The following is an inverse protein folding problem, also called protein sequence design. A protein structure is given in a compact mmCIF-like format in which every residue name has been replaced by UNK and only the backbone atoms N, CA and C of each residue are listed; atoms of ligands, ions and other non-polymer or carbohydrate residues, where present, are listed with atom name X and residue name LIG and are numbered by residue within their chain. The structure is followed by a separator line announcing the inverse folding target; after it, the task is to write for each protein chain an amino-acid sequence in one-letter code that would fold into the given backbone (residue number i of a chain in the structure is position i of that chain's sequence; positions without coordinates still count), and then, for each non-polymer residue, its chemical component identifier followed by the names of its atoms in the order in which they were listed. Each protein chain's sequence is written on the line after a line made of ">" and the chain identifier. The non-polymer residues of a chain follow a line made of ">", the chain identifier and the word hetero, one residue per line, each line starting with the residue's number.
data_IF_524180567189
#
_entry.id   IF_524180567189
#
_cell.length_a   1.000
_cell.length_b   1.000
_cell.length_c   1.000
_cell.angle_alpha   90.00
_cell.angle_beta   90.00
_cell.angle_gamma   90.00
#
_symmetry.space_group_name_H-M   'P 1'
#
loop_
_entity.id
_entity.type
_entity.pdbx_description
1 polymer ?
#
# COMPACT_ATOMS: atom_id res chain seq x y z
N UNK A 1 49.19 -9.38 14.84
CA UNK A 1 49.42 -7.96 13.83
C UNK A 1 48.23 -7.85 13.84
N UNK A 2 47.68 -6.77 14.46
CA UNK A 2 46.35 -5.89 14.65
C UNK A 2 46.76 -4.47 14.89
N UNK A 3 46.30 -4.03 13.43
CA UNK A 3 46.48 -2.17 13.54
C UNK A 3 45.31 -1.74 14.30
N UNK A 4 45.69 -0.86 15.46
CA UNK A 4 45.52 0.48 14.60
C UNK A 4 44.49 1.43 13.73
N UNK A 5 43.64 2.54 13.54
CA UNK A 5 43.46 3.54 14.51
C UNK A 5 42.17 4.35 15.14
N UNK A 6 42.16 4.96 16.30
CA UNK A 6 42.51 5.98 16.45
C UNK A 6 41.12 6.96 16.32
N UNK A 7 40.59 6.87 17.45
CA UNK A 7 39.02 7.90 17.99
C UNK A 7 39.77 9.30 17.76
N UNK A 8 39.24 10.32 17.16
CA UNK A 8 38.99 11.84 17.66
C UNK A 8 37.52 12.39 17.29
N UNK A 9 36.96 12.03 19.04
CA UNK A 9 35.79 13.10 19.33
C UNK A 9 36.13 14.66 19.63
N UNK A 10 34.75 15.37 19.05
CA UNK A 10 34.48 16.24 19.92
C UNK A 10 33.43 16.41 20.49
N UNK A 11 33.93 16.24 21.51
CA UNK A 11 32.30 16.21 22.85
C UNK A 11 32.16 17.45 23.19
N UNK A 12 31.15 17.93 22.89
CA UNK A 12 30.55 19.38 24.47
C UNK A 12 29.54 18.16 24.80
N UNK A 13 29.97 17.88 26.28
CA UNK A 13 29.25 17.35 27.17
C UNK A 13 27.83 18.12 27.62
N UNK A 14 26.42 17.50 27.25
CA UNK A 14 25.89 17.93 28.24
C UNK A 14 25.83 16.66 29.23
N UNK A 15 26.02 16.51 30.67
CA UNK A 15 25.58 15.62 31.24
C UNK A 15 24.26 15.36 31.79
N UNK A 16 23.88 14.29 31.63
CA UNK A 16 22.72 13.84 32.02
C UNK A 16 21.44 13.10 30.85
N UNK A 17 22.02 12.76 29.37
CA UNK A 17 21.10 12.16 28.78
C UNK A 17 21.45 10.80 29.14
N UNK A 18 20.44 9.85 29.37
CA UNK A 18 20.44 8.67 29.31
C UNK A 18 20.41 8.18 28.15
N UNK A 19 20.91 7.24 27.94
CA UNK A 19 21.05 6.48 26.08
C UNK A 19 19.31 6.28 25.99
N UNK A 20 18.98 6.93 25.21
CA UNK A 20 17.36 6.60 24.71
C UNK A 20 17.57 5.90 23.32
N UNK A 21 18.09 4.42 23.99
CA UNK A 21 17.65 3.29 22.68
C UNK A 21 16.27 3.58 22.20
N UNK A 22 16.04 4.49 21.14
CA UNK A 22 14.86 4.14 20.27
C UNK A 22 14.94 3.03 19.69
N UNK A 23 14.12 1.98 20.33
CA UNK A 23 13.86 0.66 19.74
C UNK A 23 12.71 1.18 18.66
N UNK A 24 13.45 0.97 17.50
CA UNK A 24 12.64 1.52 16.11
C UNK A 24 11.36 0.86 15.85
N UNK A 25 9.75 1.33 16.31
CA UNK A 25 8.71 0.96 16.19
C UNK A 25 8.60 0.35 14.90
N UNK A 26 8.07 -0.83 14.92
CA UNK A 26 7.87 -1.63 13.47
C UNK A 26 7.51 -0.65 12.04
N UNK A 27 8.57 -0.18 11.41
CA UNK A 27 8.29 0.85 10.21
C UNK A 27 7.64 0.17 9.09
N UNK A 28 6.08 0.48 9.61
CA UNK A 28 5.02 0.38 8.41
C UNK A 28 5.77 0.81 7.38
N UNK A 29 5.22 0.00 6.18
CA UNK A 29 5.84 0.47 4.93
C UNK A 29 4.80 1.49 4.79
N UNK A 30 5.70 3.15 4.32
CA UNK A 30 5.13 3.88 3.74
C UNK A 30 5.24 4.32 2.82
N UNK A 31 4.14 4.67 1.89
CA UNK A 31 4.10 4.43 0.20
C UNK A 31 3.63 6.76 -0.06
N UNK A 32 3.72 7.21 -0.80
CA UNK A 32 3.27 8.68 -1.12
C UNK A 32 3.32 8.82 -2.54
N UNK A 33 2.56 9.61 -3.15
CA UNK A 33 2.22 9.32 -4.42
C UNK A 33 0.93 10.61 -4.47
N UNK A 34 0.69 11.03 -6.03
CA UNK A 34 -0.16 11.51 -6.67
C UNK A 34 -1.35 11.01 -6.60
N UNK A 35 -2.38 11.47 -6.56
CA UNK A 35 -4.00 11.22 -7.02
C UNK A 35 -3.79 11.14 -8.94
N UNK A 36 -4.52 9.99 -9.03
CA UNK A 36 -4.58 10.06 -10.83
C UNK A 36 -5.91 9.63 -11.30
N UNK A 37 -6.53 9.55 -12.61
CA UNK A 37 -7.41 9.22 -13.30
C UNK A 37 -7.06 7.64 -13.92
N UNK A 38 -7.50 6.83 -13.98
CA UNK A 38 -7.38 5.45 -14.75
C UNK A 38 -8.65 5.61 -15.62
N UNK A 39 -8.49 4.84 -16.63
CA UNK A 39 -9.58 4.25 -17.54
C UNK A 39 -11.24 4.02 -17.23
N UNK A 40 -11.32 4.27 -16.09
CA UNK A 40 -12.68 4.44 -15.49
C UNK A 40 -13.36 3.22 -15.98
N UNK A 41 -12.27 1.63 -15.86
CA UNK A 41 -13.18 0.17 -16.37
C UNK A 41 -13.19 -0.54 -14.56
N UNK A 42 -12.21 0.12 -13.88
CA UNK A 42 -12.39 -1.15 -12.39
C UNK A 42 -13.98 -0.93 -12.00
N UNK A 43 -14.69 -0.27 -11.81
CA UNK A 43 -16.09 -0.11 -11.64
C UNK A 43 -16.30 -1.70 -11.84
N UNK A 44 -16.37 -1.83 -12.91
CA UNK A 44 -17.28 -3.48 -14.05
C UNK A 44 -16.47 -4.55 -12.96
N UNK A 45 -15.11 -4.96 -12.50
CA UNK A 45 -14.76 -5.59 -11.65
C UNK A 45 -15.05 -5.59 -10.29
N UNK A 46 -15.03 -4.35 -9.59
CA UNK A 46 -15.16 -4.35 -8.74
C UNK A 46 -16.89 -4.36 -7.57
N UNK A 47 -17.54 -4.04 -9.05
CA UNK A 47 -19.11 -4.59 -8.58
C UNK A 47 -19.47 -6.09 -8.82
N UNK A 48 -18.49 -6.91 -9.13
CA UNK A 48 -19.12 -8.29 -9.46
C UNK A 48 -19.42 -8.74 -7.77
N UNK A 49 -20.42 -9.06 -7.56
CA UNK A 49 -20.65 -10.23 -5.78
C UNK A 49 -19.48 -10.88 -5.39
N UNK A 50 -19.02 -11.71 -6.33
CA UNK A 50 -17.64 -12.68 -6.36
C UNK A 50 -16.35 -11.93 -5.29
N UNK A 51 -16.01 -10.72 -5.89
CA UNK A 51 -15.45 -9.98 -4.92
C UNK A 51 -15.87 -9.01 -4.10
N UNK A 52 -16.57 -8.73 -4.22
CA UNK A 52 -17.78 -7.67 -2.81
C UNK A 52 -17.98 -8.57 -1.63
N UNK A 53 -17.85 -10.08 -1.83
CA UNK A 53 -18.07 -11.14 -0.72
C UNK A 53 -16.50 -11.20 -0.14
N UNK A 54 -15.37 -11.21 -0.77
CA UNK A 54 -14.06 -11.32 -0.61
C UNK A 54 -13.72 -10.08 0.27
N UNK A 55 -13.85 -9.14 -0.42
CA UNK A 55 -13.77 -7.07 0.05
C UNK A 55 -14.49 -7.16 1.54
N UNK A 56 -15.49 -7.71 1.98
CA UNK A 56 -16.71 -7.77 2.95
C UNK A 56 -15.11 -8.11 4.22
N UNK A 57 -14.14 -9.33 4.22
CA UNK A 57 -13.75 -10.09 4.92
C UNK A 57 -12.38 -9.70 5.30
N UNK A 58 -11.65 -8.20 3.94
CA UNK A 58 -10.62 -7.26 3.97
C UNK A 58 -11.37 -5.83 4.71
N UNK A 59 -12.62 -5.04 4.25
CA UNK A 59 -12.66 -3.77 4.53
C UNK A 59 -13.72 -4.00 5.86
N UNK A 60 -14.27 -5.05 5.80
CA UNK A 60 -15.41 -5.88 6.97
C UNK A 60 -16.65 -4.48 6.64
N UNK A 61 -16.62 -4.51 5.22
CA UNK A 61 -17.72 -4.16 4.77
C UNK A 61 -17.60 -4.40 2.76
N UNK A 62 -18.30 -3.82 2.21
CA UNK A 62 -18.41 -4.07 0.86
C UNK A 62 -17.37 -2.64 0.50
N UNK A 63 -17.15 -2.85 -0.15
CA UNK A 63 -15.96 -1.85 -1.29
C UNK A 63 -16.94 -1.16 -2.14
N UNK A 64 -16.64 0.39 -1.97
CA UNK A 64 -16.99 1.15 -3.10
C UNK A 64 -17.04 0.30 -4.36
N UNK A 65 -17.56 0.54 -5.38
CA UNK A 65 -17.46 0.05 -6.52
C UNK A 65 -16.84 1.00 -8.07
N UNK A 66 -15.47 0.76 -6.81
CA UNK A 66 -14.14 1.45 -8.27
C UNK A 66 -12.84 1.86 -7.45
N UNK A 67 -11.81 2.00 -8.01
CA UNK A 67 -10.33 2.18 -7.01
C UNK A 67 -9.91 4.18 -7.22
N UNK A 68 -9.12 4.37 -5.95
CA UNK A 68 -8.31 5.43 -6.42
C UNK A 68 -7.53 4.81 -6.56
N UNK A 69 -6.63 5.73 -7.58
CA UNK A 69 -5.59 5.70 -8.29
C UNK A 69 -4.63 6.59 -7.48
N UNK A 70 -2.98 6.12 -7.26
CA UNK A 70 -2.07 6.95 -6.60
C UNK A 70 -0.61 6.92 -7.36
N UNK A 71 -0.36 7.36 -8.04
CA UNK A 71 0.75 7.27 -8.79
C UNK A 71 1.86 7.84 -8.14
N UNK A 72 2.76 6.50 -7.41
CA UNK A 72 3.95 6.82 -6.73
C UNK A 72 4.88 7.46 -7.17
N UNK A 73 5.51 8.33 -5.96
CA UNK A 73 7.00 8.75 -5.84
C UNK A 73 7.97 7.63 -6.44
N UNK A 74 8.82 7.88 -6.62
CA UNK A 74 10.40 7.19 -7.22
C UNK A 74 10.72 6.67 -5.81
N UNK A 75 11.01 7.04 -4.69
CA UNK A 75 11.55 7.04 -3.36
C UNK A 75 10.49 5.34 -2.85
N UNK A 76 9.16 5.36 -3.26
CA UNK A 76 8.35 4.48 -2.59
C UNK A 76 7.79 2.92 -3.51
N UNK A 77 8.76 3.37 -4.73
CA UNK A 77 9.14 2.36 -5.77
C UNK A 77 9.20 1.17 -5.48
N UNK A 78 10.34 1.05 -4.40
CA UNK A 78 10.94 -0.20 -4.27
C UNK A 78 10.14 -0.69 -3.09
N UNK A 79 9.31 -0.30 -2.18
CA UNK A 79 8.61 -0.59 -1.17
C UNK A 79 7.30 -1.53 -1.94
N UNK A 80 6.54 -0.52 -2.63
CA UNK A 80 5.92 -1.12 -3.95
C UNK A 80 6.08 -2.39 -4.62
N UNK A 81 7.18 -2.06 -4.95
CA UNK A 81 7.92 -3.84 -5.81
C UNK A 81 7.76 -4.98 -4.50
N UNK A 82 7.87 -4.90 -3.36
CA UNK A 82 8.01 -5.44 -2.38
C UNK A 82 6.70 -5.94 -2.27
N UNK A 83 5.39 -5.31 -2.47
CA UNK A 83 4.18 -5.65 -2.34
C UNK A 83 3.93 -6.70 -3.65
N UNK A 84 4.06 -6.08 -4.51
CA UNK A 84 4.00 -7.17 -6.36
C UNK A 84 4.38 -8.23 -5.95
N UNK A 85 6.22 -8.54 -5.33
CA UNK A 85 6.79 -9.78 -5.20
C UNK A 85 6.03 -10.32 -4.51
N UNK A 86 5.31 -10.19 -3.34
CA UNK A 86 4.39 -10.84 -2.47
C UNK A 86 3.12 -11.52 -2.72
N UNK A 87 2.91 -10.65 -4.12
CA UNK A 87 1.29 -10.73 -4.74
C UNK A 87 1.69 -12.04 -5.26
N UNK A 88 3.06 -12.20 -5.98
CA UNK A 88 3.24 -13.06 -7.37
C UNK A 88 3.86 -12.46 -8.73
N UNK A 89 3.43 -11.07 -8.74
CA UNK A 89 3.47 -10.73 -9.61
C UNK A 89 5.02 -10.10 -10.87
N UNK A 90 6.33 -10.08 -9.46
CA UNK A 90 7.26 -9.93 -10.25
C UNK A 90 8.30 -11.06 -9.51
N UNK A 91 9.74 -10.85 -9.85
CA UNK A 91 10.34 -12.26 -9.27
C UNK A 91 11.17 -11.71 -7.90
N UNK A 92 11.22 -12.42 -6.55
CA UNK A 92 12.36 -11.63 -5.62
C UNK A 92 12.29 -12.65 -4.41
N UNK A 93 12.38 -12.47 -3.45
CA UNK A 93 12.66 -13.18 -2.34
C UNK A 93 11.13 -12.88 -1.52
N UNK A 94 10.24 -13.80 -1.47
CA UNK A 94 9.02 -13.36 -0.33
C UNK A 94 9.76 -13.36 1.13
N UNK A 95 9.57 -12.20 1.59
CA UNK A 95 9.15 -12.06 3.30
C UNK A 95 8.25 -11.37 3.50
N UNK A 96 8.00 -12.31 4.57
CA UNK A 96 6.73 -11.76 5.44
C UNK A 96 5.18 -11.46 4.60
N UNK A 97 4.35 -12.70 4.17
CA UNK A 97 3.95 -12.37 3.07
C UNK A 97 2.21 -13.17 4.40
N UNK A 98 2.16 -12.93 5.78
CA UNK A 98 1.19 -13.50 6.43
C UNK A 98 0.38 -12.14 6.93
N UNK A 99 0.87 -10.77 6.25
CA UNK A 99 0.36 -9.87 5.64
C UNK A 99 -1.07 -9.17 4.54
N UNK A 100 -0.75 -11.06 3.54
CA UNK A 100 -1.29 -10.70 1.94
C UNK A 100 -3.15 -11.29 2.28
N UNK A 101 -3.74 -10.55 1.60
CA UNK A 101 -4.93 -11.01 1.82
C UNK A 101 -5.32 -11.30 0.16
N UNK A 102 -5.25 -12.79 0.05
CA UNK A 102 -5.94 -13.12 -1.39
C UNK A 102 -6.99 -12.94 -2.07
N UNK A 103 -7.61 -12.86 -2.85
CA UNK A 103 -9.00 -12.57 -3.35
C UNK A 103 -9.04 -13.04 -4.54
N UNK A 104 -9.44 -14.60 -4.70
CA UNK A 104 -9.56 -15.39 -6.08
C UNK A 104 -10.59 -14.32 -6.94
N UNK A 105 -10.15 -15.07 -7.90
CA UNK A 105 -10.83 -15.15 -9.20
C UNK A 105 -11.89 -16.00 -9.39
N UNK A 106 -12.58 -16.17 -10.80
CA UNK A 106 -13.25 -16.88 -11.23
C UNK A 106 -13.81 -16.76 -12.36
N UNK A 107 -14.82 -17.93 -12.94
CA UNK A 107 -14.96 -17.79 -14.32
C UNK A 107 -16.90 -17.97 -14.18
N UNK A 108 -16.56 -17.02 -15.58
CA UNK A 108 -18.98 -17.26 -15.72
C UNK A 108 -18.83 -16.98 -17.29
N UNK A 109 -19.73 -17.55 -17.61
CA UNK A 109 -19.87 -17.59 -18.72
C UNK A 109 -18.55 -17.91 -20.23
N UNK A 110 -17.89 -18.37 -19.55
CA UNK A 110 -16.57 -18.89 -20.10
C UNK A 110 -15.00 -18.11 -20.25
N UNK A 111 -15.53 -16.85 -19.62
CA UNK A 111 -14.79 -15.45 -19.50
C UNK A 111 -13.91 -15.81 -18.24
N UNK A 112 -12.63 -15.92 -17.94
CA UNK A 112 -11.96 -15.86 -16.82
C UNK A 112 -11.78 -14.59 -16.37
N UNK A 113 -11.83 -14.29 -14.93
CA UNK A 113 -11.50 -13.04 -14.28
C UNK A 113 -10.70 -13.63 -12.97
N UNK A 114 -9.49 -12.47 -13.04
CA UNK A 114 -8.44 -12.65 -12.22
C UNK A 114 -8.77 -12.53 -10.92
N UNK A 115 -7.69 -13.09 -10.25
CA UNK A 115 -7.49 -12.44 -8.89
C UNK A 115 -7.11 -11.01 -8.19
N UNK A 116 -6.40 -11.11 -7.12
CA UNK A 116 -6.19 -10.11 -6.74
C UNK A 116 -5.24 -10.34 -5.31
N UNK A 117 -4.42 -9.57 -5.33
CA UNK A 117 -3.85 -9.62 -3.57
C UNK A 117 -4.03 -8.24 -2.73
N UNK A 118 -4.80 -8.47 -1.68
CA UNK A 118 -5.07 -7.01 -1.05
C UNK A 118 -3.41 -6.85 0.34
N UNK A 119 -3.47 -5.66 1.03
CA UNK A 119 -2.82 -5.62 1.78
C UNK A 119 -3.77 -4.22 2.75
N UNK A 120 -4.22 -4.52 3.62
CA UNK A 120 -4.98 -3.45 4.77
C UNK A 120 -4.15 -2.36 4.66
N UNK A 121 -4.37 -0.87 4.61
CA UNK A 121 -4.06 0.09 4.74
C UNK A 121 -4.70 1.03 5.15
N UNK A 122 -3.93 2.23 5.58
CA UNK A 122 -4.84 3.49 5.71
C UNK A 122 -4.38 4.50 5.02
N UNK A 123 -5.14 5.23 4.41
CA UNK A 123 -5.00 6.53 3.48
C UNK A 123 -5.15 7.92 3.68
N UNK A 124 -4.11 9.25 3.79
CA UNK A 124 -4.29 10.15 4.03
C UNK A 124 -3.95 11.43 3.14
N UNK A 125 -4.65 12.84 3.11
CA UNK A 125 -4.44 13.91 2.10
C UNK A 125 -3.20 14.87 2.76
N UNK A 126 -3.68 14.52 4.28
CA UNK A 126 -2.43 16.01 5.01
C UNK A 126 -1.54 14.81 6.67
N UNK A 127 -1.55 13.48 6.25
CA UNK A 127 -0.65 13.19 7.05
C UNK A 127 -0.91 12.89 8.99
N UNK A 128 -2.49 13.37 8.50
CA UNK A 128 -3.07 13.53 10.45
C UNK A 128 -4.34 12.69 10.16
N UNK A 129 -5.22 12.72 9.35
CA UNK A 129 -6.45 12.33 9.15
C UNK A 129 -6.19 11.54 8.35
N UNK A 130 -6.65 9.83 8.87
CA UNK A 130 -6.29 8.49 7.95
C UNK A 130 -8.10 7.87 8.41
N UNK A 131 -8.30 7.59 6.89
CA UNK A 131 -9.28 6.29 6.85
C UNK A 131 -8.49 5.17 6.20
N UNK A 132 -9.20 4.01 7.00
CA UNK A 132 -9.35 2.89 6.41
C UNK A 132 -9.21 2.14 4.87
N UNK A 133 -8.93 1.49 4.28
CA UNK A 133 -8.23 1.43 2.79
C UNK A 133 -7.48 -0.35 2.70
N UNK A 134 -7.53 -0.20 1.60
CA UNK A 134 -6.31 -1.37 1.13
C UNK A 134 -5.85 -1.30 -0.14
N UNK A 135 -4.43 -1.55 -0.20
CA UNK A 135 -4.01 -1.95 -1.52
C UNK A 135 -4.49 -2.79 -2.25
N UNK A 136 -4.54 -2.57 -3.76
CA UNK A 136 -5.04 -3.22 -4.22
C UNK A 136 -4.51 -4.22 -5.54
N UNK A 137 -3.57 -5.13 -5.24
CA UNK A 137 -2.36 -5.32 -6.28
C UNK A 137 -3.29 -7.00 -7.42
N UNK A 138 -4.26 -6.46 -8.54
CA UNK A 138 -4.31 -7.39 -9.56
C UNK A 138 -3.47 -8.49 -10.23
N UNK A 139 -3.84 -9.37 -10.33
CA UNK A 139 -3.25 -10.16 -10.84
C UNK A 139 -3.01 -9.74 -12.40
N UNK A 140 -3.38 -9.35 -13.29
CA UNK A 140 -3.47 -9.18 -14.50
C UNK A 140 -3.07 -7.18 -14.57
N UNK A 141 -2.90 -6.72 -13.33
CA UNK A 141 -2.33 -5.44 -14.02
C UNK A 141 -0.99 -5.18 -14.76
N UNK A 142 -0.88 -3.99 -15.66
CA UNK A 142 0.17 -4.09 -16.22
C UNK A 142 1.08 -2.48 -15.41
N UNK A 143 0.25 -1.71 -14.04
CA UNK A 143 0.62 -0.80 -13.92
C UNK A 143 1.97 -1.07 -12.43
N UNK A 144 3.04 -0.73 -12.95
CA UNK A 144 3.76 -0.95 -11.66
C UNK A 144 4.56 0.33 -10.75
N UNK A 145 3.83 1.62 -10.99
CA UNK A 145 4.07 2.71 -10.71
C UNK A 145 2.96 3.50 -9.73
N UNK A 146 1.34 2.91 -10.14
CA UNK A 146 0.64 3.42 -9.83
C UNK A 146 0.00 2.37 -8.82
N UNK A 147 -0.47 2.65 -7.59
CA UNK A 147 -1.25 2.04 -6.50
C UNK A 147 -2.41 2.01 -6.68
N UNK A 148 -3.41 0.90 -6.44
CA UNK A 148 -4.85 0.88 -7.16
C UNK A 148 -5.65 0.33 -5.21
N UNK A 149 -6.35 1.97 -4.65
CA UNK A 149 -6.50 1.78 -3.69
C UNK A 149 -8.15 1.43 -3.35
N UNK A 150 -8.75 0.02 -2.35
CA UNK A 150 -9.76 0.21 -2.51
C UNK A 150 -10.38 0.86 -0.82
N UNK A 151 -11.49 1.01 -0.89
CA UNK A 151 -12.42 1.67 0.21
C UNK A 151 -13.67 1.40 0.26
N UNK A 152 -14.31 0.92 1.62
CA UNK A 152 -15.62 0.89 1.58
C UNK A 152 -16.35 2.42 1.38
N UNK A 153 -15.98 3.66 1.44
CA UNK A 153 -16.17 5.00 1.04
C UNK A 153 -15.52 5.91 -0.42
N UNK A 154 -16.67 5.99 -0.83
CA UNK A 154 -16.10 6.78 -2.32
C UNK A 154 -15.14 7.96 -1.55
N UNK A 155 -13.65 7.10 -1.56
CA UNK A 155 -12.22 8.34 -1.17
C UNK A 155 -12.06 9.47 -1.59
N UNK A 156 -12.70 10.03 -3.03
CA UNK A 156 -12.58 11.04 -3.48
C UNK A 156 -13.91 12.64 -2.56
N UNK A 157 -15.06 11.49 -2.28
CA UNK A 157 -16.25 12.32 -1.20
C UNK A 157 -15.33 12.47 -0.05
N UNK A 158 -14.97 11.45 0.97
CA UNK A 158 -14.85 11.96 2.11
C UNK A 158 -13.31 12.23 2.72
N UNK A 159 -12.21 12.04 1.50
CA UNK A 159 -11.34 13.04 1.69
C UNK A 159 -10.87 13.77 0.15
N UNK A 160 -12.06 14.95 -0.15
CA UNK A 160 -11.74 15.46 -0.91
C UNK A 160 -10.69 16.03 -2.03
N UNK A 161 -10.26 14.88 -2.87
CA UNK A 161 -8.82 15.08 -3.53
C UNK A 161 -9.10 15.37 -4.96
N UNK A 162 -8.30 15.97 -5.44
CA UNK A 162 -8.47 15.90 -6.79
C UNK A 162 -7.27 15.42 -7.57
N UNK A 163 -7.04 15.36 -9.67
CA UNK A 163 -5.32 14.84 -9.68
C UNK A 163 -3.84 15.68 -9.63
N UNK A 164 -3.43 14.89 -9.38
CA UNK A 164 -1.96 15.61 -8.90
C UNK A 164 -1.70 16.12 -7.17
N UNK A 165 -2.69 16.08 -6.71
CA UNK A 165 -2.71 16.05 -5.01
C UNK A 165 -2.38 15.06 -4.15
N UNK A 166 -1.05 15.17 -3.31
CA UNK A 166 -0.27 14.42 -2.90
C UNK A 166 -1.30 13.48 -1.78
N UNK A 167 -0.44 12.28 -1.41
CA UNK A 167 -1.10 11.46 -0.52
C UNK A 167 -0.43 10.91 0.38
N UNK A 168 -0.59 9.83 1.22
CA UNK A 168 0.21 9.41 2.09
C UNK A 168 -0.36 7.83 2.59
N UNK A 169 -0.06 6.73 2.13
CA UNK A 169 -0.46 5.37 2.80
C UNK A 169 0.06 4.87 3.79
N UNK A 170 -0.08 3.83 4.53
CA UNK A 170 0.68 2.79 5.51
C UNK A 170 -0.21 1.81 5.61
N UNK A 171 0.88 0.55 5.63
CA UNK A 171 0.57 -0.72 6.13
C UNK A 171 0.23 -0.43 7.27
N UNK A 172 -1.05 -1.40 7.71
CA UNK A 172 -1.63 -1.94 9.03
C UNK A 172 -0.50 -3.12 9.57
#
# INVERSE_FOLDING_TARGET
>A
MANSEGWTGIYTVMKNAEPYERGFPDRHMELQGEISSGLGRAHIFMAQRHYQDQFKKILESRAWPGTLNVDLFEDCINNYNKLRIISGLDEGEKSDSDKALRIQGFEREGKSFGGATAFKAKISKDNKNWTDCAILIPDLTRHVKTAEIISKYFLREIMPCENGEKVFITLI
#
